data_IF_587642360078
#
_entry.id   IF_587642360078
#
_cell.length_a   1.000
_cell.length_b   1.000
_cell.length_c   1.000
_cell.angle_alpha   90.00
_cell.angle_beta   90.00
_cell.angle_gamma   90.00
#
_symmetry.space_group_name_H-M   'P 1'
#
loop_
_entity.id
_entity.type
_entity.pdbx_description
1 polymer ?
#
# COMPACT_ATOMS: atom_id res chain seq x y z
N UNK A 1 3.44 -2.77 8.25
CA UNK A 1 2.12 -2.87 8.37
C UNK A 1 0.79 -3.41 7.06
N UNK A 2 0.84 -4.84 7.94
CA UNK A 2 -0.58 -5.32 6.94
C UNK A 2 -1.68 -4.73 7.41
N UNK A 3 -2.87 -4.32 6.27
CA UNK A 3 -4.07 -4.21 6.54
C UNK A 3 -4.80 -5.66 6.47
N UNK A 4 -6.09 -5.48 7.32
CA UNK A 4 -6.83 -6.45 7.57
C UNK A 4 -7.76 -5.67 6.22
N UNK A 5 -8.85 -6.88 5.79
CA UNK A 5 -10.40 -6.66 5.84
C UNK A 5 -11.27 -5.69 6.51
N UNK A 6 -11.28 -4.36 6.13
CA UNK A 6 -12.13 -3.75 6.97
C UNK A 6 -13.61 -3.85 6.86
N UNK A 7 -13.98 -4.84 7.49
CA UNK A 7 -15.53 -5.79 7.80
C UNK A 7 -16.16 -5.54 8.72
N UNK A 8 -15.58 -4.23 9.96
CA UNK A 8 -16.83 -3.53 10.70
C UNK A 8 -16.34 -2.18 10.53
N UNK A 9 -17.35 -1.76 10.24
CA UNK A 9 -17.00 0.17 9.73
C UNK A 9 -17.17 0.67 11.34
N UNK A 10 -15.60 1.81 11.70
CA UNK A 10 -15.94 1.94 13.05
C UNK A 10 -17.02 3.42 13.01
N UNK A 11 -17.70 3.98 13.79
CA UNK A 11 -18.59 4.81 14.34
C UNK A 11 -18.13 5.80 13.61
N UNK A 12 -16.64 6.35 14.00
CA UNK A 12 -16.08 7.27 13.91
C UNK A 12 -15.08 7.84 13.13
N UNK A 13 -15.33 6.95 12.48
CA UNK A 13 -14.60 6.62 10.63
C UNK A 13 -13.86 7.91 10.22
N UNK A 14 -15.10 9.00 10.51
CA UNK A 14 -15.12 10.53 9.61
C UNK A 14 -14.22 11.19 10.37
N UNK A 15 -14.08 11.06 11.66
CA UNK A 15 -13.66 11.82 12.63
C UNK A 15 -12.23 11.33 12.83
N UNK A 16 -11.94 9.86 13.40
CA UNK A 16 -10.71 9.50 13.32
C UNK A 16 -9.82 8.78 12.36
N UNK A 17 -10.39 8.74 11.96
CA UNK A 17 -9.49 7.83 9.84
C UNK A 17 -9.18 8.85 9.14
N UNK A 18 -7.88 8.45 8.87
CA UNK A 18 -7.31 8.97 7.22
C UNK A 18 -7.52 7.73 6.03
N UNK A 19 -7.76 7.68 5.03
CA UNK A 19 -7.79 7.30 3.77
C UNK A 19 -7.00 7.49 2.56
N UNK A 20 -6.06 6.60 2.34
CA UNK A 20 -5.45 6.53 1.28
C UNK A 20 -5.85 5.80 -0.10
N UNK A 21 -5.47 6.63 -1.18
CA UNK A 21 -6.07 5.40 -2.78
C UNK A 21 -4.84 4.82 -3.25
N UNK A 22 -5.35 3.46 -3.11
CA UNK A 22 -4.13 2.72 -3.54
C UNK A 22 -4.37 2.57 -5.22
N UNK A 23 -3.80 3.12 -6.12
CA UNK A 23 -3.44 2.53 -7.16
C UNK A 23 -3.09 1.36 -7.57
N UNK A 24 -3.42 0.67 -8.42
CA UNK A 24 -2.97 -0.83 -9.23
C UNK A 24 -1.36 -1.24 -9.17
N UNK A 25 -1.38 -1.94 -8.25
CA UNK A 25 0.74 -2.98 -8.09
C UNK A 25 0.53 -3.24 -7.01
N UNK A 26 1.74 -3.71 -6.60
CA UNK A 26 1.96 -4.69 -5.74
C UNK A 26 3.39 -4.14 -4.48
N UNK A 27 3.22 -4.70 -3.42
CA UNK A 27 3.51 -3.91 -2.14
C UNK A 27 5.15 -4.30 -2.08
N UNK A 28 5.65 -3.25 -1.82
CA UNK A 28 7.12 -3.46 -1.47
C UNK A 28 7.71 -2.91 -0.66
N UNK A 29 9.10 -3.15 -0.16
CA UNK A 29 9.54 -2.33 0.82
C UNK A 29 10.46 -1.77 0.33
N UNK A 30 11.14 0.05 0.92
CA UNK A 30 12.26 0.44 -0.25
C UNK A 30 13.21 0.41 0.81
N UNK A 31 14.85 0.61 0.86
CA UNK A 31 15.46 0.38 1.85
C UNK A 31 16.62 1.09 0.89
N UNK A 32 16.88 2.71 1.74
CA UNK A 32 17.96 3.38 0.86
C UNK A 32 19.27 4.12 1.97
N UNK A 33 20.18 3.23 1.67
CA UNK A 33 21.29 3.32 2.36
C UNK A 33 22.68 2.85 1.96
N UNK A 34 23.56 3.33 2.54
CA UNK A 34 24.90 3.18 1.39
C UNK A 34 24.83 3.18 0.02
N UNK A 35 24.76 4.49 -0.18
CA UNK A 35 24.38 4.69 -1.86
C UNK A 35 24.02 4.30 -2.86
N UNK A 36 22.46 3.34 -2.21
CA UNK A 36 21.71 2.68 -3.17
C UNK A 36 20.70 2.22 -1.95
N UNK A 37 19.56 1.83 -3.41
CA UNK A 37 18.61 1.95 -2.55
C UNK A 37 17.78 0.64 -3.44
N UNK A 38 17.32 0.03 -2.90
CA UNK A 38 16.81 -1.31 -2.63
C UNK A 38 15.35 -1.66 -2.61
N UNK A 39 14.40 -2.31 -3.35
CA UNK A 39 12.93 -2.66 -3.30
C UNK A 39 12.97 -4.11 -2.98
N UNK A 40 11.99 -4.48 -2.01
CA UNK A 40 11.90 -5.99 -1.41
C UNK A 40 10.66 -6.25 -1.99
N UNK A 41 9.73 -7.34 -2.11
CA UNK A 41 8.53 -7.74 -2.52
C UNK A 41 8.33 -8.50 -0.79
N UNK A 42 7.16 -8.73 -0.50
CA UNK A 42 6.73 -9.07 0.55
C UNK A 42 7.39 -10.84 0.82
N UNK A 43 7.81 -11.46 0.40
CA UNK A 43 9.21 -12.81 0.37
C UNK A 43 10.23 -12.11 0.62
N UNK A 44 10.82 -10.97 0.98
CA UNK A 44 12.47 -10.65 1.03
C UNK A 44 12.81 -10.62 -0.26
N UNK A 45 12.39 -10.96 -1.45
CA UNK A 45 13.09 -10.81 -3.05
C UNK A 45 13.36 -9.72 -3.42
N UNK A 46 14.79 -9.27 -3.93
CA UNK A 46 14.94 -7.90 -4.40
C UNK A 46 14.23 -7.73 -5.82
N UNK A 47 13.48 -6.54 -5.79
CA UNK A 47 13.11 -6.35 -7.05
C UNK A 47 13.51 -5.37 -7.89
N UNK A 48 14.09 -4.28 -7.72
CA UNK A 48 14.77 -3.18 -8.38
C UNK A 48 16.05 -3.01 -7.28
N UNK A 49 17.22 -2.81 -7.97
CA UNK A 49 18.32 -2.07 -7.26
C UNK A 49 18.58 -0.96 -8.00
N UNK A 50 18.65 0.86 -7.74
CA UNK A 50 18.73 1.76 -8.14
C UNK A 50 19.02 3.21 -7.38
N UNK A 51 19.80 3.98 -8.22
CA UNK A 51 19.84 5.07 -7.39
C UNK A 51 18.65 6.26 -7.23
N UNK A 52 18.61 6.57 -5.82
CA UNK A 52 17.52 7.87 -5.57
C UNK A 52 17.83 8.58 -4.61
N UNK A 53 17.43 9.69 -4.93
CA UNK A 53 17.49 11.50 -4.04
C UNK A 53 17.34 11.11 -2.77
N UNK A 54 16.51 9.98 -1.79
CA UNK A 54 16.17 9.80 -0.77
C UNK A 54 17.54 9.79 -0.04
N UNK A 55 17.81 9.79 1.70
CA UNK A 55 18.69 10.23 2.16
C UNK A 55 19.38 8.55 2.31
N UNK A 56 21.12 8.39 2.19
CA UNK A 56 21.18 6.95 1.61
C UNK A 56 20.99 6.32 0.28
N UNK A 57 20.05 6.77 -0.37
CA UNK A 57 20.01 6.61 -1.46
C UNK A 57 21.20 6.58 -3.28
N UNK A 58 21.89 7.10 -2.40
CA UNK A 58 23.38 7.63 -3.49
C UNK A 58 23.35 9.12 -4.80
N UNK A 59 21.73 9.32 -4.57
CA UNK A 59 21.61 10.60 -5.30
C UNK A 59 21.56 11.91 -4.19
N UNK A 60 21.74 11.91 -3.02
CA UNK A 60 22.16 12.64 -2.35
C UNK A 60 23.07 12.39 -1.09
N UNK A 61 24.27 13.93 -0.73
CA UNK A 61 25.54 13.18 0.10
C UNK A 61 25.13 13.27 1.29
N UNK A 62 23.74 12.39 2.08
CA UNK A 62 23.39 11.88 2.81
C UNK A 62 24.05 10.34 2.99
N UNK A 63 24.57 10.27 4.29
CA UNK A 63 24.93 9.01 4.54
C UNK A 63 23.67 8.05 5.60
N UNK A 64 22.19 8.77 5.86
CA UNK A 64 21.29 8.59 6.40
C UNK A 64 20.99 7.20 5.70
N UNK A 65 20.03 6.29 6.93
CA UNK A 65 18.75 5.45 6.40
C UNK A 65 17.96 5.80 6.02
N UNK A 66 16.54 5.59 5.14
CA UNK A 66 15.43 5.66 4.46
C UNK A 66 14.82 4.40 4.04
N UNK A 67 13.87 3.97 5.23
CA UNK A 67 12.82 2.85 5.08
C UNK A 67 11.74 2.91 4.86
N UNK A 68 10.89 2.90 3.41
CA UNK A 68 9.45 3.42 3.14
C UNK A 68 9.07 2.13 2.67
N UNK A 69 7.28 1.89 2.82
CA UNK A 69 6.34 1.25 2.61
C UNK A 69 5.65 1.48 1.12
N UNK A 70 5.75 1.07 -0.10
CA UNK A 70 5.46 1.10 -1.09
C UNK A 70 4.27 0.49 -2.13
N UNK A 71 3.92 0.78 -3.06
CA UNK A 71 3.10 0.41 -3.63
C UNK A 71 4.04 0.20 -5.25
N UNK A 72 4.51 -0.75 -6.09
CA UNK A 72 5.10 -0.48 -7.00
C UNK A 72 4.32 -0.96 -8.33
N UNK A 73 3.93 0.02 -9.31
CA UNK A 73 3.41 -0.34 -10.71
C UNK A 73 4.82 -0.59 -11.68
N UNK A 74 4.71 -1.77 -11.48
CA UNK A 74 5.45 -2.12 -13.23
C UNK A 74 5.27 -1.86 -14.32
N UNK A 75 4.31 -1.95 -14.94
CA UNK A 75 3.73 -1.50 -16.29
C UNK A 75 4.14 0.44 -16.23
N UNK A 76 4.07 1.26 -15.37
CA UNK A 76 4.06 2.60 -15.35
C UNK A 76 5.59 2.46 -14.72
N UNK A 77 6.65 2.06 -13.95
CA UNK A 77 7.83 2.13 -13.36
C UNK A 77 7.31 2.81 -12.63
N UNK A 78 6.16 3.03 -11.68
CA UNK A 78 6.20 3.97 -10.41
C UNK A 78 6.15 3.25 -9.25
N UNK A 79 6.84 4.10 -8.21
CA UNK A 79 6.75 3.34 -6.93
C UNK A 79 6.25 4.65 -6.35
N UNK A 80 5.13 4.25 -5.72
CA UNK A 80 4.39 5.60 -5.04
C UNK A 80 4.39 4.87 -3.22
N UNK A 81 4.62 6.37 -2.40
CA UNK A 81 4.96 5.90 -1.37
C UNK A 81 3.74 6.13 -0.35
N UNK A 82 3.91 4.92 0.27
CA UNK A 82 2.41 4.87 1.02
C UNK A 82 3.10 5.47 2.71
N UNK A 83 4.00 4.89 2.87
CA UNK A 83 4.36 5.25 4.48
C UNK A 83 5.85 5.39 4.67
N UNK A 84 6.37 6.13 5.79
CA UNK A 84 7.42 6.17 6.12
C UNK A 84 8.01 5.06 7.57
N UNK A 85 9.23 4.23 7.42
CA UNK A 85 9.32 3.73 8.48
C UNK A 85 10.97 4.46 9.60
N UNK A 86 11.16 5.11 8.28
CA UNK A 86 12.76 5.58 8.80
C UNK A 86 12.90 6.24 7.98
N UNK A 87 13.49 7.42 8.81
CA UNK A 87 14.12 8.56 7.70
C UNK A 87 15.25 9.20 8.21
N UNK A 88 16.50 9.06 7.00
CA UNK A 88 18.02 10.16 7.37
C UNK A 88 18.31 9.62 9.12
N UNK A 89 18.36 8.71 9.58
CA UNK A 89 18.65 8.28 11.02
C UNK A 89 17.34 8.41 11.94
N UNK A 90 16.00 9.05 11.50
CA UNK A 90 15.26 8.89 12.63
C UNK A 90 13.97 7.74 12.23
N UNK A 91 13.96 7.36 13.39
CA UNK A 91 12.66 6.04 13.02
C UNK A 91 11.40 6.31 13.20
N UNK A 92 10.65 6.11 12.43
CA UNK A 92 9.32 6.82 12.76
C UNK A 92 8.22 5.83 13.38
N UNK A 93 8.60 4.52 13.94
CA UNK A 93 7.51 3.37 13.89
C UNK A 93 7.01 3.58 15.54
N UNK A 94 7.45 4.20 16.31
CA UNK A 94 6.41 5.19 17.37
C UNK A 94 6.19 6.41 17.23
N UNK A 95 5.78 6.99 15.87
CA UNK A 95 4.92 7.93 15.48
C UNK A 95 3.83 7.66 15.44
N UNK A 96 2.62 8.35 15.39
CA UNK A 96 1.30 8.37 15.38
C UNK A 96 1.15 8.40 13.62
N UNK A 97 0.27 7.78 12.99
CA UNK A 97 0.11 7.94 11.36
C UNK A 97 -0.10 9.31 11.48
N UNK A 98 -0.99 10.08 11.94
CA UNK A 98 -1.11 11.71 11.82
C UNK A 98 -0.08 11.98 11.23
N UNK A 99 0.98 12.35 12.45
CA UNK A 99 2.70 12.55 12.27
C UNK A 99 3.51 11.99 10.67
N UNK A 100 3.36 10.87 10.85
CA UNK A 100 4.07 10.30 9.79
C UNK A 100 3.92 10.54 8.35
N UNK A 101 2.27 10.78 8.35
CA UNK A 101 1.89 11.45 7.05
C UNK A 101 1.86 12.70 6.77
N UNK A 102 1.96 14.11 7.90
CA UNK A 102 2.40 15.30 7.71
C UNK A 102 3.99 15.02 7.51
N UNK A 103 4.67 14.25 7.63
CA UNK A 103 5.80 14.66 8.13
C UNK A 103 6.70 14.70 6.90
N UNK A 104 6.07 13.08 6.13
CA UNK A 104 6.21 12.77 4.74
C UNK A 104 5.94 13.43 3.87
N UNK A 105 4.67 14.04 4.02
CA UNK A 105 4.54 15.14 2.96
C UNK A 105 5.15 16.50 3.07
N UNK A 106 5.44 16.74 4.07
CA UNK A 106 6.38 18.30 4.44
C UNK A 106 7.76 17.87 3.23
N UNK A 107 8.71 16.45 4.14
CA UNK A 107 9.43 16.12 3.04
C UNK A 107 9.26 16.29 1.62
N UNK A 108 8.64 15.52 1.00
CA UNK A 108 8.15 15.81 -0.46
C UNK A 108 8.51 17.00 -0.84
N UNK A 109 7.31 18.25 -0.29
CA UNK A 109 7.30 19.37 -0.65
C UNK A 109 8.66 20.40 -0.16
N UNK A 110 9.35 19.99 0.49
CA UNK A 110 10.67 20.52 0.51
C UNK A 110 11.14 20.37 -0.23
N UNK A 111 11.75 18.50 -0.96
CA UNK A 111 12.50 18.27 -1.90
C UNK A 111 11.74 17.35 -2.96
N UNK A 112 11.38 18.60 -3.92
CA UNK A 112 10.67 17.40 -5.15
C UNK A 112 11.76 17.06 -5.87
N UNK A 113 12.88 17.00 -5.77
CA UNK A 113 13.87 15.49 -6.39
C UNK A 113 13.84 13.92 -5.58
N UNK A 114 12.99 14.24 -4.13
CA UNK A 114 12.46 12.66 -4.81
C UNK A 114 11.91 12.28 -5.25
N UNK A 115 10.83 13.24 -6.14
CA UNK A 115 10.09 12.52 -7.41
C UNK A 115 11.03 11.95 -8.91
N UNK A 116 11.88 12.36 -8.54
CA UNK A 116 13.16 12.23 -9.91
C UNK A 116 13.73 11.23 -9.42
N UNK A 117 13.83 10.51 -10.75
CA UNK A 117 14.46 9.16 -10.63
C UNK A 117 14.91 8.72 -12.53
N UNK A 118 16.23 8.36 -12.76
CA UNK A 118 15.89 8.39 -14.59
C UNK A 118 15.35 7.28 -15.10
N UNK A 119 15.57 6.29 -14.60
CA UNK A 119 13.88 4.87 -14.72
C UNK A 119 12.94 4.72 -13.98
N UNK A 120 12.29 5.52 -13.08
CA UNK A 120 11.35 5.44 -12.53
C UNK A 120 10.83 6.31 -12.17
N UNK A 121 9.49 6.16 -11.31
CA UNK A 121 8.85 7.65 -10.91
C UNK A 121 8.43 7.62 -9.71
N UNK A 122 8.91 8.24 -8.61
CA UNK A 122 8.51 8.09 -6.85
C UNK A 122 7.37 9.28 -6.82
N UNK A 123 6.22 8.90 -6.68
CA UNK A 123 4.86 9.49 -6.15
C UNK A 123 4.44 9.50 -5.03
N UNK A 124 4.25 10.40 -3.52
CA UNK A 124 3.87 10.08 -2.53
C UNK A 124 2.20 10.01 -2.64
N UNK A 125 1.76 8.91 -2.32
CA UNK A 125 0.12 9.04 -2.35
C UNK A 125 -0.30 10.13 -1.22
N UNK A 126 -1.24 11.08 -1.35
CA UNK A 126 -1.54 11.50 -0.88
C UNK A 126 -2.60 10.68 0.18
N UNK A 127 -3.33 11.60 1.06
CA UNK A 127 -4.66 11.41 2.34
C UNK A 127 -5.30 12.45 2.67
N UNK A 128 -6.36 11.55 2.92
CA UNK A 128 -7.68 12.84 3.12
C UNK A 128 -8.30 12.00 4.41
N UNK A 129 -9.11 13.28 4.98
CA UNK A 129 -9.74 12.53 6.14
C UNK A 129 -10.84 11.57 5.29
N UNK A 130 -11.05 10.43 6.35
CA UNK A 130 -12.19 9.38 5.67
C UNK A 130 -13.50 9.67 5.44
N UNK A 131 -13.73 11.11 5.49
CA UNK A 131 -15.14 11.14 5.10
C UNK A 131 -15.94 10.92 4.27
N UNK A 132 -16.91 10.20 4.13
CA UNK A 132 -17.77 9.61 2.66
C UNK A 132 -17.63 10.38 1.30
N UNK A 133 -17.91 11.64 1.74
CA UNK A 133 -18.01 12.78 0.71
C UNK A 133 -16.56 12.67 -0.01
N UNK A 134 -15.41 12.90 0.51
CA UNK A 134 -14.35 13.36 0.04
C UNK A 134 -13.49 11.84 -0.52
N UNK A 135 -14.33 10.80 0.18
CA UNK A 135 -14.20 9.66 -0.66
C UNK A 135 -14.97 9.50 -1.90
N UNK A 136 -15.98 9.62 -2.09
CA UNK A 136 -16.98 9.47 -3.36
C UNK A 136 -16.10 10.52 -4.54
N UNK A 137 -15.57 11.49 -3.77
CA UNK A 137 -15.56 12.49 -4.58
C UNK A 137 -13.54 12.00 -5.63
N UNK A 138 -13.00 11.73 -5.24
CA UNK A 138 -12.22 11.14 -4.89
C UNK A 138 -12.05 9.83 -6.31
N UNK A 139 -13.23 8.80 -5.91
CA UNK A 139 -13.32 7.57 -6.46
C UNK A 139 -13.79 7.69 -7.61
N UNK A 140 -14.37 9.06 -8.19
CA UNK A 140 -14.66 9.01 -9.67
C UNK A 140 -13.67 9.73 -9.97
N UNK A 141 -12.41 9.82 -9.74
CA UNK A 141 -11.22 10.99 -10.14
C UNK A 141 -10.25 9.03 -10.26
N UNK A 142 -9.40 9.37 -11.63
CA UNK A 142 -8.13 8.20 -11.41
C UNK A 142 -7.18 9.12 -11.01
N UNK A 143 -5.78 8.18 -10.51
CA UNK A 143 -4.48 8.70 -10.92
C UNK A 143 -3.77 8.88 -11.63
N UNK A 144 -3.93 9.63 -12.45
CA UNK A 144 -3.02 10.39 -13.22
C UNK A 144 -1.60 10.38 -13.13
N UNK A 145 -0.72 9.63 -13.88
CA UNK A 145 0.54 9.57 -13.58
C UNK A 145 1.23 9.94 -15.20
N UNK A 146 1.95 11.08 -15.22
CA UNK A 146 2.14 11.43 -17.02
C UNK A 146 0.99 10.98 -17.58
N UNK A 147 1.55 10.19 -18.78
CA UNK A 147 -0.02 10.14 -19.76
C UNK A 147 -0.63 8.54 -19.61
N UNK A 148 -0.81 8.20 -18.39
CA UNK A 148 -1.69 6.84 -17.99
C UNK A 148 -2.65 7.49 -16.73
N UNK A 149 -3.49 7.13 -17.08
CA UNK A 149 -4.74 7.01 -15.87
C UNK A 149 -5.04 5.68 -15.05
N UNK A 150 -4.41 5.33 -14.01
CA UNK A 150 -4.52 3.80 -12.98
C UNK A 150 -6.13 4.19 -12.32
N UNK A 151 -7.09 3.11 -12.48
CA UNK A 151 -7.63 2.69 -11.70
C UNK A 151 -6.89 2.69 -10.12
N UNK A 152 -7.99 2.67 -9.39
CA UNK A 152 -7.47 2.29 -8.01
C UNK A 152 -8.05 1.44 -8.02
N UNK A 153 -7.23 0.28 -7.26
CA UNK A 153 -7.24 -1.38 -6.45
C UNK A 153 -8.31 -1.23 -5.31
N UNK A 154 -8.39 -0.38 -4.67
CA UNK A 154 -8.98 -0.07 -3.62
C UNK A 154 -8.61 0.87 -2.66
N UNK A 155 -9.00 1.29 -1.21
CA UNK A 155 -8.38 2.13 -0.42
C UNK A 155 -7.94 1.27 0.52
N UNK A 156 -6.81 2.13 1.64
CA UNK A 156 -6.75 1.58 3.53
C UNK A 156 -7.00 2.84 3.73
N UNK A 157 -7.78 2.58 4.65
CA UNK A 157 -7.84 3.06 6.00
C UNK A 157 -7.20 3.00 7.28
N UNK A 158 -6.58 3.77 8.04
CA UNK A 158 -5.55 4.13 8.90
C UNK A 158 -6.21 5.30 9.95
N UNK A 159 -6.25 4.40 11.00
CA UNK A 159 -6.67 5.14 12.15
C UNK A 159 -5.34 6.15 12.77
N UNK A 160 -5.78 7.44 13.08
CA UNK A 160 -4.79 8.83 13.24
C UNK A 160 -3.64 9.03 14.39
N UNK A 161 -4.37 7.99 15.41
CA UNK A 161 -3.54 7.53 16.42
C UNK A 161 -2.44 6.01 16.01
N UNK A 162 -2.63 5.25 15.30
CA UNK A 162 -1.89 3.98 15.39
C UNK A 162 -0.75 4.29 14.76
N UNK A 163 0.24 3.50 15.22
CA UNK A 163 1.76 3.29 15.29
C UNK A 163 1.79 2.56 13.84
N UNK A 164 3.16 2.16 13.84
CA UNK A 164 3.56 1.58 12.28
C UNK A 164 4.28 0.06 13.05
N UNK A 165 3.43 -1.12 13.10
CA UNK A 165 3.42 -2.46 13.49
C UNK A 165 4.17 -3.29 12.33
N UNK A 166 4.36 -4.39 12.60
CA UNK A 166 4.89 -5.58 11.70
C UNK A 166 3.93 -6.08 11.83
N UNK A 167 3.29 -6.81 10.45
CA UNK A 167 2.20 -7.52 11.01
C UNK A 167 1.47 -6.86 10.44
N UNK A 168 -0.21 -7.78 11.22
CA UNK A 168 -1.75 -7.35 10.85
C UNK A 168 -2.12 -5.97 12.02
N UNK A 169 -3.61 -5.84 12.00
CA UNK A 169 -3.65 -5.00 12.60
C UNK A 169 -4.91 -4.40 12.58
N UNK A 170 -5.88 -4.32 13.47
CA UNK A 170 -7.34 -3.83 13.30
C UNK A 170 -7.06 -2.26 12.82
N UNK A 171 -6.13 -1.68 13.24
CA UNK A 171 -6.26 -0.60 13.05
C UNK A 171 -6.00 0.16 11.61
N UNK A 172 -5.90 -0.65 10.62
CA UNK A 172 -5.68 -0.36 9.36
C UNK A 172 -6.34 -0.92 8.15
N UNK A 173 -7.11 -0.96 8.17
CA UNK A 173 -8.32 -1.33 7.33
C UNK A 173 -7.95 -1.11 5.89
N UNK A 174 -8.53 -2.42 4.94
CA UNK A 174 -8.53 -2.15 3.10
C UNK A 174 -9.91 -2.86 2.84
N UNK A 175 -10.19 -2.18 2.27
CA UNK A 175 -11.59 -1.84 0.98
C UNK A 175 -10.78 -2.18 0.03
N UNK A 176 -11.63 -3.43 -1.02
CA UNK A 176 -11.18 -3.28 -2.89
C UNK A 176 -12.21 -2.31 -2.96
N UNK A 177 -11.89 -1.64 -3.94
CA UNK A 177 -13.05 -0.90 -5.07
C UNK A 177 -14.51 -0.74 -5.10
N UNK A 178 -14.40 -2.27 -5.22
CA UNK A 178 -15.94 -2.82 -5.60
C UNK A 178 -16.51 -3.55 -4.63
N UNK A 179 -15.74 -2.86 -3.25
CA UNK A 179 -16.77 -2.93 -1.68
C UNK A 179 -17.23 -2.00 -0.96
N UNK A 180 -16.48 -0.61 -1.73
CA UNK A 180 -17.20 1.04 -1.31
C UNK A 180 -18.60 1.20 -1.67
N UNK A 181 -18.95 0.48 -2.52
CA UNK A 181 -20.41 0.81 -2.88
C UNK A 181 -21.11 -0.10 -1.69
N UNK A 182 -21.10 -1.53 -1.37
CA UNK A 182 -21.94 -2.63 -0.12
C UNK A 182 -21.18 -1.88 1.34
N UNK A 183 -19.99 -1.15 1.37
CA UNK A 183 -19.13 -0.95 2.68
C UNK A 183 -19.74 0.33 3.57
N UNK A 184 -19.79 1.55 2.68
CA UNK A 184 -19.44 2.34 2.84
C UNK A 184 -20.87 3.43 2.01
N UNK A 185 -21.66 2.47 1.15
CA UNK A 185 -22.79 3.44 0.30
C UNK A 185 -21.94 4.20 -0.58
N UNK A 186 -20.82 4.27 -0.95
CA UNK A 186 -19.62 4.94 -1.89
C UNK A 186 -19.75 4.57 -3.57
N UNK A 187 -20.59 5.23 -4.30
CA UNK A 187 -20.41 5.07 -5.77
C UNK A 187 -18.95 4.83 -6.65
N UNK A 188 -18.20 4.06 -7.21
CA UNK A 188 -17.37 3.46 -7.91
C UNK A 188 -17.05 3.88 -9.40
N UNK A 189 -16.64 4.46 -10.46
CA UNK A 189 -16.59 4.28 -11.68
C UNK A 189 -16.28 3.09 -12.37
N UNK A 190 -16.39 2.74 -13.43
CA UNK A 190 -16.78 1.77 -14.05
C UNK A 190 -15.93 1.05 -14.18
N UNK A 191 -14.56 1.46 -14.12
CA UNK A 191 -12.80 1.12 -14.74
C UNK A 191 -12.80 0.50 -13.00
N UNK A 192 -12.92 1.30 -11.87
CA UNK A 192 -13.21 0.60 -10.43
C UNK A 192 -13.93 -1.13 -10.41
N UNK A 193 -14.90 -0.93 -11.27
CA UNK A 193 -15.74 -1.99 -11.13
C UNK A 193 -15.76 -2.70 -11.96
N UNK A 194 -15.00 -3.13 -12.74
CA UNK A 194 -14.24 -3.94 -13.90
C UNK A 194 -13.60 -5.03 -13.06
N UNK A 195 -12.76 -5.04 -12.22
CA UNK A 195 -12.23 -5.72 -11.36
C UNK A 195 -13.04 -6.46 -10.17
N UNK A 196 -14.12 -6.29 -9.93
CA UNK A 196 -15.13 -7.33 -8.94
C UNK A 196 -15.30 -8.75 -9.85
N UNK A 197 -14.72 -9.55 -8.97
CA UNK A 197 -15.16 -10.83 -9.24
C UNK A 197 -16.29 -11.37 -9.45
N UNK A 198 -16.53 -12.35 -11.00
CA UNK A 198 -18.02 -12.72 -11.18
C UNK A 198 -18.70 -13.06 -10.13
N UNK A 199 -18.10 -14.05 -9.83
CA UNK A 199 -18.96 -14.05 -8.36
C UNK A 199 -18.74 -14.01 -7.17
N UNK A 200 -18.48 -12.53 -7.21
CA UNK A 200 -18.96 -11.71 -6.06
C UNK A 200 -20.31 -11.50 -5.57
N UNK A 201 -20.66 -11.55 -4.67
CA UNK A 201 -22.12 -11.76 -3.87
C UNK A 201 -21.87 -10.67 -3.21
N UNK A 202 -21.46 -10.85 -2.20
CA UNK A 202 -20.78 -9.57 -0.66
C UNK A 202 -19.62 -9.80 -0.44
N UNK A 203 -19.05 -9.10 0.50
CA UNK A 203 -17.76 -9.09 1.49
C UNK A 203 -17.55 -10.35 1.97
N UNK A 204 -18.53 -11.18 2.93
CA UNK A 204 -18.32 -11.99 4.11
C UNK A 204 -18.06 -13.70 2.71
N UNK A 205 -19.08 -13.82 2.18
CA UNK A 205 -19.33 -15.05 1.18
C UNK A 205 -17.59 -14.79 0.15
N UNK A 206 -17.50 -13.67 -0.56
CA UNK A 206 -16.18 -13.47 -1.04
C UNK A 206 -14.74 -13.75 -0.04
N UNK A 207 -14.81 -13.36 1.83
CA UNK A 207 -13.73 -13.32 2.15
C UNK A 207 -13.43 -14.70 2.48
N UNK A 208 -14.90 -15.25 2.80
CA UNK A 208 -15.01 -17.24 2.83
C UNK A 208 -14.28 -17.97 1.98
N UNK A 209 -15.09 -17.29 0.57
CA UNK A 209 -14.36 -18.15 -0.43
C UNK A 209 -12.34 -17.84 -0.68
N UNK A 210 -11.55 -16.62 -0.59
CA UNK A 210 -10.40 -16.37 -0.29
C UNK A 210 -9.76 -17.12 0.69
N UNK A 211 -10.36 -17.63 1.79
CA UNK A 211 -9.86 -18.30 2.62
C UNK A 211 -9.93 -19.58 2.21
N UNK A 212 -10.83 -20.09 1.86
CA UNK A 212 -11.38 -21.38 1.07
C UNK A 212 -10.26 -22.27 0.63
N UNK A 213 -9.74 -21.07 -0.77
CA UNK A 213 -8.61 -21.19 -2.01
C UNK A 213 -7.21 -21.06 -1.38
N UNK A 214 -6.65 -20.70 -0.21
CA UNK A 214 -6.02 -20.31 0.85
C UNK A 214 -5.52 -21.66 1.62
N UNK A 215 -6.97 -22.31 1.97
CA UNK A 215 -6.67 -23.94 2.61
C UNK A 215 -6.20 -24.83 1.34
N UNK A 216 -6.99 -24.95 0.58
CA UNK A 216 -6.70 -25.66 -0.73
C UNK A 216 -5.42 -25.43 -1.21
N UNK A 217 -4.64 -24.57 -1.68
CA UNK A 217 -3.26 -24.40 -2.09
C UNK A 217 -2.06 -24.69 -0.81
N UNK A 218 -2.68 -24.85 0.15
CA UNK A 218 -1.68 -25.29 1.35
C UNK A 218 -1.59 -26.87 1.24
N UNK A 219 -2.67 -27.06 1.21
CA UNK A 219 -3.32 -28.66 1.18
C UNK A 219 -2.61 -29.60 0.36
N UNK A 220 -2.09 -28.67 -1.01
CA UNK A 220 -1.64 -29.14 -2.08
C UNK A 220 -0.44 -29.16 -2.10
N UNK A 221 0.08 -28.43 -1.23
CA UNK A 221 1.60 -28.10 -1.02
C UNK A 221 2.19 -29.30 0.18
N UNK A 222 1.29 -29.30 1.36
CA UNK A 222 1.67 -30.75 2.29
C UNK A 222 1.32 -31.86 1.16
N UNK A 223 0.27 -31.96 0.68
CA UNK A 223 0.65 -33.67 -0.29
C UNK A 223 1.58 -33.83 -1.09
N UNK A 224 2.10 -33.30 -1.51
CA UNK A 224 3.22 -33.33 -2.68
C UNK A 224 4.64 -33.24 -1.98
N UNK A 225 4.47 -32.57 -0.47
CA UNK A 225 6.03 -33.17 0.38
C UNK A 225 6.25 -34.76 0.80
N UNK A 226 4.89 -35.06 1.53
CA UNK A 226 4.79 -36.19 1.97
C UNK A 226 4.81 -37.35 0.72
N UNK A 227 4.83 -37.03 -0.95
CA UNK A 227 5.65 -38.07 -1.22
C UNK A 227 6.57 -38.00 -2.40
N UNK A 228 7.44 -37.31 -1.43
CA UNK A 228 8.49 -36.92 -2.04
C UNK A 228 9.49 -37.69 -0.76
N UNK A 229 9.28 -37.95 0.29
CA UNK A 229 9.98 -39.13 1.33
C UNK A 229 9.70 -40.54 1.00
N UNK A 230 9.08 -41.18 0.40
CA UNK A 230 9.11 -42.81 0.35
C UNK A 230 9.69 -43.40 -0.72
N UNK A 231 10.75 -42.59 -1.73
CA UNK A 231 11.63 -43.20 -2.64
C UNK A 231 12.97 -42.81 -2.11
N UNK A 232 14.14 -43.20 -1.16
CA UNK A 232 14.98 -43.99 -1.35
C UNK A 232 15.57 -44.57 0.10
#
# INVERSE_FOLDING_TARGET
MQSEWFTEIPDDLEENWFVKFCPQGFRILLIAQNHTTVCYNQQGRVILKIKTNFPGGGGSDSNGVTILDCIYNKCIKTVFVLDCLFWNAMSMLESEVNFRFFWLKTKFEENPGFAKCLKYNFKLLDYVPAQRPLIQDHMFSVAHIEDHNIPYDGVVFYHKESHYIFGYTPLVGWLASFMLPEKLQIDVGPENLARKPKDYCNMETYLESLRNKKRRSRGKHSVGAESEMDVQ
#
